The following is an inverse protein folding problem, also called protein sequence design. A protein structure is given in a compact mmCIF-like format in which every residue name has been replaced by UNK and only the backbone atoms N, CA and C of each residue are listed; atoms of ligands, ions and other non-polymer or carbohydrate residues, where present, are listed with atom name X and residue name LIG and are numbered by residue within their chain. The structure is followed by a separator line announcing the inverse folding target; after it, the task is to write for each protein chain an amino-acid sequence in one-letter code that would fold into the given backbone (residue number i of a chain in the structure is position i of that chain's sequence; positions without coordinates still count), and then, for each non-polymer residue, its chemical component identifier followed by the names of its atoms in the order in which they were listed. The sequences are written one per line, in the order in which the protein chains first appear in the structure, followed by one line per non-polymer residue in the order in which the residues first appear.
data_IF_898313682708
#
_entry.id   IF_898313682708
#
_cell.length_a   1.000
_cell.length_b   1.000
_cell.length_c   1.000
_cell.angle_alpha   90.00
_cell.angle_beta   90.00
_cell.angle_gamma   90.00
#
_symmetry.space_group_name_H-M   'P 1'
#
loop_
_entity.id
_entity.type
_entity.pdbx_description
1 polymer ?
#
# COMPACT_ATOMS: atom_id res chain seq x y z
N UNK A 1 33.59 10.49 48.15
CA UNK A 1 33.44 9.14 47.24
C UNK A 1 32.76 8.80 46.29
N UNK A 2 33.57 9.57 44.20
CA UNK A 2 32.46 9.31 43.88
C UNK A 2 32.32 7.93 43.08
N UNK A 3 31.39 7.63 42.69
CA UNK A 3 30.82 6.51 41.37
C UNK A 3 31.22 6.90 40.30
N UNK A 4 31.98 7.31 39.45
CA UNK A 4 32.10 6.97 37.67
C UNK A 4 31.25 5.55 37.23
N UNK A 5 30.41 5.73 36.28
CA UNK A 5 29.47 4.96 35.65
C UNK A 5 29.94 5.06 34.44
N UNK A 6 30.52 4.08 34.39
CA UNK A 6 31.21 4.16 32.88
C UNK A 6 29.63 3.65 31.88
N UNK A 7 29.77 4.53 30.80
CA UNK A 7 28.43 4.29 30.23
C UNK A 7 29.32 3.77 28.79
N UNK A 8 28.90 2.51 28.74
CA UNK A 8 29.24 1.30 27.37
C UNK A 8 27.73 1.65 26.43
N UNK A 9 27.83 1.92 25.84
CA UNK A 9 26.95 1.54 24.45
C UNK A 9 25.36 1.36 24.65
N UNK A 10 24.44 2.67 24.61
CA UNK A 10 23.28 2.23 24.37
C UNK A 10 22.91 3.36 23.81
N UNK A 11 23.49 3.94 22.71
CA UNK A 11 23.34 5.56 21.46
C UNK A 11 22.21 5.11 20.71
N UNK A 12 22.65 3.84 20.01
CA UNK A 12 22.02 3.75 19.04
C UNK A 12 19.86 2.89 19.40
N UNK A 13 19.99 2.30 20.37
CA UNK A 13 18.63 1.56 20.57
C UNK A 13 17.96 2.74 20.88
N UNK A 14 18.60 3.47 22.07
CA UNK A 14 17.66 4.61 22.78
C UNK A 14 16.87 5.88 21.47
N UNK A 15 17.88 5.98 20.53
CA UNK A 15 17.85 7.11 19.45
C UNK A 15 16.55 6.23 18.14
N UNK A 16 16.61 5.43 18.46
CA UNK A 16 15.34 4.66 17.95
C UNK A 16 14.20 4.39 18.51
N UNK A 17 14.31 4.33 19.91
CA UNK A 17 12.92 4.18 20.39
C UNK A 17 12.52 5.46 20.87
N UNK A 18 13.42 6.58 21.16
CA UNK A 18 12.37 8.26 20.72
C UNK A 18 11.75 8.18 19.53
N UNK A 19 12.41 7.80 18.46
CA UNK A 19 11.82 8.35 16.78
C UNK A 19 10.74 7.09 16.79
N UNK A 20 10.26 6.33 17.78
CA UNK A 20 8.91 5.65 17.12
C UNK A 20 7.58 5.88 18.56
N UNK A 21 8.29 6.65 19.47
CA UNK A 21 6.78 6.87 20.22
C UNK A 21 6.19 8.16 19.45
N UNK A 22 7.17 9.32 18.68
CA UNK A 22 6.06 10.44 18.35
C UNK A 22 5.51 10.37 17.04
N UNK A 23 4.29 10.59 16.88
CA UNK A 23 3.71 10.89 16.04
C UNK A 23 3.46 12.12 15.50
N UNK A 24 4.38 12.55 14.69
CA UNK A 24 4.21 14.73 14.71
C UNK A 24 3.90 14.77 13.44
N UNK A 25 2.68 15.37 13.09
CA UNK A 25 3.03 16.15 12.32
C UNK A 25 3.77 17.49 11.80
N UNK A 26 4.74 17.99 12.40
CA UNK A 26 5.67 18.86 12.78
C UNK A 26 6.84 18.05 12.12
N UNK A 27 7.08 16.74 11.77
CA UNK A 27 8.61 16.47 11.77
C UNK A 27 8.72 16.57 9.97
N UNK A 28 9.64 16.81 9.54
CA UNK A 28 10.04 17.09 8.04
C UNK A 28 9.84 15.39 7.28
N UNK A 29 8.27 15.40 6.68
CA UNK A 29 7.73 14.71 6.12
C UNK A 29 9.10 13.78 4.72
N UNK A 30 9.59 14.79 4.28
CA UNK A 30 10.91 14.19 3.12
C UNK A 30 11.94 13.57 3.86
N UNK A 31 12.32 13.90 5.29
CA UNK A 31 13.04 12.96 6.20
C UNK A 31 12.28 11.32 6.40
N UNK A 32 11.60 11.44 6.64
CA UNK A 32 10.78 10.30 6.95
C UNK A 32 10.74 9.15 5.42
N UNK A 33 10.23 9.74 4.46
CA UNK A 33 10.52 9.52 3.08
C UNK A 33 11.13 8.87 2.67
N UNK A 34 12.70 9.96 2.73
CA UNK A 34 13.69 8.92 2.81
C UNK A 34 14.46 7.99 3.67
N UNK A 35 13.86 7.85 4.83
CA UNK A 35 13.97 6.59 5.88
C UNK A 35 13.19 5.37 5.21
N UNK A 36 12.25 5.64 4.58
CA UNK A 36 11.52 4.64 3.81
C UNK A 36 12.02 4.14 2.23
N UNK A 37 12.39 5.41 1.51
CA UNK A 37 13.37 4.64 0.26
C UNK A 37 15.05 4.25 0.64
N UNK A 38 15.79 4.63 2.00
CA UNK A 38 16.80 3.59 2.22
C UNK A 38 16.24 2.35 2.66
N UNK A 39 15.07 2.18 3.63
CA UNK A 39 14.75 0.78 3.66
C UNK A 39 14.35 -0.04 2.56
N UNK A 40 13.53 0.50 1.58
CA UNK A 40 13.12 -0.37 0.64
C UNK A 40 14.86 -0.68 -0.07
N UNK A 41 15.67 0.11 -0.23
CA UNK A 41 16.97 0.02 -0.77
C UNK A 41 17.56 -1.18 -0.55
N UNK A 42 17.67 -1.28 0.77
CA UNK A 42 18.37 -2.33 1.63
C UNK A 42 17.97 -3.63 1.80
N UNK A 43 16.32 -3.74 1.49
CA UNK A 43 15.88 -5.08 1.27
C UNK A 43 15.85 -5.52 -0.11
N UNK A 44 16.06 -4.69 -0.81
CA UNK A 44 15.91 -5.29 -1.72
C UNK A 44 17.51 -5.86 -2.18
N UNK A 45 18.30 -5.30 -1.98
CA UNK A 45 19.70 -5.45 -1.87
C UNK A 45 19.76 -6.87 -0.75
N UNK A 46 19.17 -7.20 0.40
CA UNK A 46 18.97 -8.53 0.93
C UNK A 46 18.12 -9.71 0.34
N UNK A 47 17.23 -9.12 -0.60
CA UNK A 47 16.95 -10.20 -1.12
C UNK A 47 15.54 -10.46 -0.77
N UNK A 48 14.77 -8.83 -0.03
CA UNK A 48 13.40 -9.33 0.50
C UNK A 48 12.59 -8.57 0.45
N UNK A 49 11.11 -8.37 0.14
CA UNK A 49 10.25 -8.34 -0.41
C UNK A 49 9.88 -6.91 0.24
N UNK A 50 9.52 -6.38 -0.76
CA UNK A 50 8.66 -5.11 -0.20
C UNK A 50 7.19 -4.54 -0.25
N UNK A 51 6.24 -5.26 0.62
CA UNK A 51 4.87 -5.25 0.25
C UNK A 51 4.36 -3.80 0.36
N UNK A 52 3.52 -3.66 -0.41
CA UNK A 52 2.31 -2.28 -0.31
C UNK A 52 1.17 -3.15 0.08
N UNK A 53 0.67 -2.46 1.07
CA UNK A 53 -0.82 -2.37 1.60
C UNK A 53 -1.35 -0.79 1.35
N UNK A 54 -2.23 -0.89 0.02
CA UNK A 54 -2.77 -0.17 -0.52
C UNK A 54 -4.39 0.13 -0.46
N UNK A 55 -4.74 1.35 -0.03
CA UNK A 55 -6.02 1.83 0.43
C UNK A 55 -6.73 2.22 -1.59
N UNK A 56 -7.63 2.56 -1.72
CA UNK A 56 -8.37 2.80 -3.03
C UNK A 56 -8.26 4.63 -3.11
N UNK A 57 -8.05 5.22 -2.06
CA UNK A 57 -7.69 6.79 -2.11
C UNK A 57 -6.36 7.14 -2.97
N UNK A 58 -5.44 6.04 -3.21
CA UNK A 58 -4.27 5.84 -3.88
C UNK A 58 -4.75 6.03 -5.40
N UNK A 59 -6.00 5.40 -5.92
CA UNK A 59 -6.60 6.12 -7.04
C UNK A 59 -7.11 7.00 -7.20
N UNK A 60 -8.00 7.27 -6.44
CA UNK A 60 -8.50 8.85 -6.42
C UNK A 60 -7.90 9.74 -6.59
N UNK A 61 -6.40 10.44 -5.95
CA UNK A 61 -5.56 10.86 -5.51
C UNK A 61 -4.72 11.27 -6.88
N UNK A 62 -4.99 10.29 -8.25
CA UNK A 62 -4.07 10.23 -8.70
C UNK A 62 -2.64 9.80 -8.92
N UNK A 63 -2.42 8.89 -7.56
CA UNK A 63 -1.17 8.51 -7.62
C UNK A 63 -1.01 7.03 -8.27
N UNK A 64 -1.97 6.61 -9.17
CA UNK A 64 -1.59 5.07 -9.58
C UNK A 64 -0.84 4.95 -10.05
N UNK A 65 -0.22 6.20 -11.19
CA UNK A 65 0.71 6.39 -12.06
C UNK A 65 1.82 5.82 -11.08
N UNK A 66 2.32 6.57 -10.00
CA UNK A 66 3.71 6.06 -9.36
C UNK A 66 3.76 5.20 -8.27
N UNK A 67 2.24 4.62 -7.76
CA UNK A 67 2.32 3.39 -7.27
C UNK A 67 2.73 1.65 -8.45
N UNK A 68 2.26 2.46 -9.52
CA UNK A 68 3.06 1.11 -10.68
C UNK A 68 4.26 1.28 -11.40
N UNK A 69 5.17 2.30 -11.19
CA UNK A 69 6.23 2.88 -11.76
C UNK A 69 7.10 2.14 -10.21
N UNK A 70 6.83 2.08 -9.05
CA UNK A 70 7.55 1.00 -8.30
C UNK A 70 7.07 -0.09 -8.13
N UNK A 71 6.38 -0.72 -8.75
CA UNK A 71 6.19 -1.60 -9.07
C UNK A 71 6.74 -2.33 -10.39
N UNK A 72 6.68 -1.67 -11.44
CA UNK A 72 7.51 -1.69 -12.44
C UNK A 72 8.91 -1.49 -12.17
N UNK A 73 9.61 -0.92 -11.81
CA UNK A 73 10.96 -0.72 -11.18
C UNK A 73 11.68 -1.92 -10.33
N UNK A 74 10.60 -2.67 -9.61
CA UNK A 74 10.73 -3.71 -8.78
C UNK A 74 11.09 -3.24 -6.97
N UNK A 75 11.17 -1.88 -7.01
CA UNK A 75 10.61 -1.18 -5.64
C UNK A 75 9.70 -2.09 -5.05
N UNK A 76 8.68 -2.29 -5.39
CA UNK A 76 7.61 -2.85 -4.57
C UNK A 76 7.31 -4.31 -4.90
N UNK A 77 7.34 -5.38 -4.31
CA UNK A 77 7.15 -6.76 -5.10
C UNK A 77 6.73 -7.50 -4.75
N UNK A 78 5.55 -6.65 -3.49
CA UNK A 78 3.77 -7.43 -3.26
C UNK A 78 2.96 -6.39 -3.33
N UNK A 79 1.93 -6.57 -3.20
CA UNK A 79 0.43 -5.63 -3.24
C UNK A 79 -0.46 -6.52 -2.31
N UNK A 80 -0.86 -5.97 -1.11
CA UNK A 80 -2.00 -6.22 -0.56
C UNK A 80 -2.73 -4.99 -0.51
N UNK A 81 -4.15 -5.77 -0.89
CA UNK A 81 -5.82 -4.53 -1.04
C UNK A 81 -6.66 -5.21 -1.04
N UNK A 82 -7.77 -3.77 -1.17
CA UNK A 82 -8.94 -4.04 -1.00
C UNK A 82 -9.77 -4.38 -2.38
N UNK A 83 -10.85 -5.09 -2.54
CA UNK A 83 -11.52 -5.02 -4.01
C UNK A 83 -11.67 -3.30 -4.17
N UNK A 84 -11.92 -2.60 -3.64
CA UNK A 84 -11.93 -0.97 -3.88
C UNK A 84 -10.85 -0.16 -4.43
N UNK A 85 -9.50 -0.78 -4.20
CA UNK A 85 -8.43 -0.63 -4.71
C UNK A 85 -8.27 -0.83 -6.32
N UNK A 86 -8.62 -1.92 -6.24
CA UNK A 86 -8.44 -3.18 -7.88
C UNK A 86 -9.35 -2.33 -8.66
N UNK A 87 -10.84 -2.60 -7.78
CA UNK A 87 -12.01 -2.19 -9.11
C UNK A 87 -11.73 -0.59 -9.74
N UNK A 88 -11.57 0.08 -8.56
CA UNK A 88 -11.13 1.38 -8.91
C UNK A 88 -10.11 2.03 -10.01
N UNK A 89 -8.96 1.28 -9.44
CA UNK A 89 -7.69 1.24 -10.46
C UNK A 89 -8.33 0.52 -12.36
N UNK A 90 -8.72 -0.92 -12.33
CA UNK A 90 -9.67 -1.09 -13.22
C UNK A 90 -10.57 -0.40 -14.19
N UNK A 91 -11.52 0.55 -13.06
CA UNK A 91 -12.97 1.61 -13.89
C UNK A 91 -11.47 2.59 -14.24
N UNK A 92 -10.78 3.61 -13.61
CA UNK A 92 -9.97 4.46 -14.02
C UNK A 92 -9.00 4.06 -15.48
N UNK A 93 -8.56 2.87 -15.65
CA UNK A 93 -8.18 2.82 -16.85
C UNK A 93 -9.19 1.99 -17.83
N UNK A 94 -10.09 1.41 -17.82
CA UNK A 94 -11.32 1.31 -19.01
C UNK A 94 -12.37 2.13 -19.33
N UNK A 95 -12.81 3.44 -17.99
CA UNK A 95 -13.68 4.03 -18.41
C UNK A 95 -12.84 5.33 -18.32
N UNK A 96 -11.94 5.92 -18.51
CA UNK A 96 -11.36 7.24 -17.56
C UNK A 96 -12.13 7.75 -16.01
N UNK A 97 -12.49 7.06 -15.75
CA UNK A 97 -13.31 7.69 -14.28
C UNK A 97 -12.57 6.89 -12.79
N UNK A 98 -12.83 7.65 -11.80
CA UNK A 98 -12.70 6.87 -10.56
C UNK A 98 -14.12 7.17 -9.78
N UNK A 99 -14.95 6.46 -9.33
CA UNK A 99 -16.49 6.33 -8.66
C UNK A 99 -17.08 7.17 -9.65
N UNK A 100 -16.92 7.21 -10.74
CA UNK A 100 -17.48 7.97 -11.87
C UNK A 100 -17.56 9.16 -11.47
N UNK A 101 -16.05 9.75 -11.35
CA UNK A 101 -15.80 10.87 -11.66
C UNK A 101 -14.98 11.27 -12.46
N UNK A 102 -14.96 11.54 -13.58
CA UNK A 102 -13.60 11.86 -14.60
C UNK A 102 -12.53 12.30 -14.08
N UNK A 103 -11.32 11.55 -13.97
CA UNK A 103 -10.01 12.35 -13.42
C UNK A 103 -9.33 13.08 -13.95
N UNK A 104 -9.74 13.58 -15.36
CA UNK A 104 -9.27 14.69 -16.02
C UNK A 104 -9.96 16.17 -15.56
N UNK A 105 -11.13 16.02 -15.34
CA UNK A 105 -12.25 17.05 -15.27
C UNK A 105 -12.79 17.24 -14.02
N UNK A 106 -12.54 16.60 -12.94
CA UNK A 106 -13.33 16.24 -11.82
C UNK A 106 -14.72 16.48 -11.80
N UNK A 107 -15.24 16.47 -12.64
CA UNK A 107 -16.68 16.20 -12.93
C UNK A 107 -17.67 14.80 -12.76
N UNK A 108 -18.94 14.60 -12.27
CA UNK A 108 -19.49 13.58 -12.21
C UNK A 108 -20.12 13.48 -13.90
N UNK A 109 -19.55 12.06 -14.43
CA UNK A 109 -20.16 11.82 -15.84
C UNK A 109 -21.67 11.35 -15.66
N UNK A 110 -22.37 10.93 -16.73
CA UNK A 110 -23.66 10.17 -16.71
C UNK A 110 -23.58 8.93 -16.24
N UNK A 111 -24.47 8.57 -14.87
CA UNK A 111 -23.97 7.37 -14.78
C UNK A 111 -23.05 7.06 -14.10
N UNK A 112 -22.26 7.82 -13.94
CA UNK A 112 -20.75 7.61 -12.81
C UNK A 112 -21.30 6.45 -11.82
N UNK A 113 -22.31 6.69 -10.81
CA UNK A 113 -22.33 5.75 -9.96
C UNK A 113 -22.03 4.25 -10.60
N UNK A 114 -22.56 3.79 -11.51
CA UNK A 114 -22.04 2.04 -12.24
C UNK A 114 -21.22 2.04 -12.92
N UNK A 115 -20.23 2.79 -12.98
CA UNK A 115 -19.50 3.04 -13.76
C UNK A 115 -18.11 1.48 -12.97
N UNK A 116 -17.55 1.38 -11.70
CA UNK A 116 -17.22 0.41 -11.26
C UNK A 116 -18.04 -0.74 -11.18
N UNK A 117 -19.30 -0.71 -11.60
CA UNK A 117 -20.24 -2.33 -11.40
C UNK A 117 -19.91 -2.52 -13.14
N UNK A 118 -19.63 -1.65 -13.92
CA UNK A 118 -19.22 -1.86 -15.78
C UNK A 118 -17.79 -3.02 -15.60
N UNK A 119 -16.78 -2.40 -14.61
CA UNK A 119 -15.26 -2.68 -14.61
C UNK A 119 -15.24 -3.82 -14.46
N UNK A 120 -16.16 -4.45 -12.72
CA UNK A 120 -15.89 -5.95 -12.23
C UNK A 120 -16.60 -6.63 -13.28
N UNK A 121 -17.94 -5.97 -13.58
CA UNK A 121 -18.35 -7.40 -14.81
C UNK A 121 -17.72 -7.38 -16.50
N UNK A 122 -16.85 -6.56 -16.75
CA UNK A 122 -15.84 -7.02 -17.90
C UNK A 122 -14.86 -7.94 -17.13
N UNK A 123 -14.49 -7.88 -16.21
CA UNK A 123 -13.46 -8.63 -15.41
C UNK A 123 -14.01 -9.54 -15.38
N UNK A 124 -14.94 -10.16 -14.62
CA UNK A 124 -16.19 -11.36 -14.52
C UNK A 124 -16.29 -11.80 -15.78
N UNK A 125 -16.52 -11.75 -16.70
CA UNK A 125 -16.52 -12.22 -18.06
C UNK A 125 -15.37 -12.67 -18.74
N UNK A 126 -13.84 -11.88 -18.24
CA UNK A 126 -12.95 -12.65 -18.87
C UNK A 126 -12.43 -13.67 -17.53
N UNK A 127 -12.64 -13.43 -16.45
CA UNK A 127 -13.18 -14.92 -15.71
C UNK A 127 -11.72 -14.31 -14.29
N UNK A 128 -10.96 -13.56 -14.89
CA UNK A 128 -9.51 -12.97 -13.92
C UNK A 128 -9.15 -11.68 -14.04
N UNK A 129 -8.69 -11.23 -13.38
CA UNK A 129 -7.96 -9.82 -14.09
C UNK A 129 -6.79 -10.24 -15.12
N UNK A 130 -6.13 -11.47 -14.56
CA UNK A 130 -5.17 -11.89 -15.50
C UNK A 130 -5.68 -12.11 -16.93
N UNK A 131 -6.68 -12.99 -16.68
CA UNK A 131 -7.48 -12.91 -18.10
C UNK A 131 -7.47 -11.62 -19.00
N UNK A 132 -8.24 -10.78 -18.17
CA UNK A 132 -8.62 -9.55 -18.83
C UNK A 132 -7.66 -8.00 -19.37
N UNK A 133 -6.13 -8.53 -19.27
CA UNK A 133 -5.35 -7.90 -19.08
C UNK A 133 -4.33 -8.30 -20.19
N UNK A 134 -4.77 -9.92 -20.77
CA UNK A 134 -4.53 -10.58 -21.46
C UNK A 134 -5.15 -10.85 -22.81
N UNK A 135 -6.59 -10.19 -22.47
CA UNK A 135 -7.18 -9.80 -23.54
C UNK A 135 -7.49 -8.45 -23.96
N UNK A 136 -6.50 -7.79 -23.47
CA UNK A 136 -6.42 -5.85 -23.54
C UNK A 136 -7.56 -5.36 -23.02
N UNK A 137 -8.09 -5.52 -22.50
CA UNK A 137 -9.41 -5.51 -21.44
C UNK A 137 -8.67 -4.40 -20.52
N UNK A 138 -7.87 -4.64 -19.55
CA UNK A 138 -7.03 -3.67 -18.90
C UNK A 138 -5.65 -3.93 -19.86
N UNK A 139 -5.39 -1.65 -20.01
CA UNK A 139 -4.17 -2.11 -20.75
C UNK A 139 -3.05 -0.73 -19.79
N UNK A 140 -3.60 -0.43 -18.71
CA UNK A 140 -2.75 0.38 -17.82
C UNK A 140 -3.22 0.21 -16.38
N UNK A 141 -2.98 0.75 -15.53
CA UNK A 141 -2.62 0.83 -13.68
C UNK A 141 -1.78 -0.10 -12.88
N UNK A 142 -2.25 0.15 -11.73
CA UNK A 142 -1.65 -1.12 -10.52
C UNK A 142 -1.75 -2.55 -11.03
N UNK A 143 -3.19 -2.81 -11.31
CA UNK A 143 -3.42 -4.32 -11.42
C UNK A 143 -2.84 -4.71 -13.27
N UNK A 144 -2.32 -3.81 -13.82
CA UNK A 144 -2.20 -4.55 -15.05
C UNK A 144 -0.64 -4.29 -15.07
N UNK A 145 0.24 -3.47 -14.23
CA UNK A 145 1.52 -3.44 -13.81
C UNK A 145 1.87 -4.68 -13.14
N UNK A 146 1.26 -5.07 -11.55
CA UNK A 146 1.15 -6.48 -11.35
C UNK A 146 1.09 -7.55 -12.13
N UNK A 147 0.08 -7.61 -12.89
CA UNK A 147 0.00 -8.72 -13.78
C UNK A 147 1.41 -8.93 -15.22
N UNK A 148 1.88 -7.66 -15.44
CA UNK A 148 2.99 -7.82 -16.84
C UNK A 148 4.12 -8.07 -16.05
N UNK A 149 4.44 -7.64 -14.69
CA UNK A 149 5.71 -7.51 -13.82
C UNK A 149 5.84 -8.93 -13.47
N UNK A 150 4.89 -9.94 -12.87
CA UNK A 150 4.44 -10.98 -11.92
C UNK A 150 4.60 -10.61 -10.43
N UNK A 151 3.93 -9.24 -10.60
CA UNK A 151 3.75 -9.33 -9.06
C UNK A 151 2.47 -9.96 -8.30
N UNK A 152 3.02 -10.47 -7.37
CA UNK A 152 1.99 -11.28 -6.40
C UNK A 152 1.31 -9.94 -5.78
N UNK A 153 -0.15 -10.27 -6.00
CA UNK A 153 -1.07 -9.27 -5.13
C UNK A 153 -1.90 -10.75 -4.25
N UNK A 154 -2.43 -9.59 -2.96
CA UNK A 154 -3.42 -10.77 -2.63
C UNK A 154 -5.03 -9.44 -2.41
N UNK A 155 -6.26 -9.64 -3.04
CA UNK A 155 -6.94 -9.25 -2.88
C UNK A 155 -8.21 -9.45 -1.88
N UNK A 156 -8.28 -8.53 -0.72
CA UNK A 156 -9.81 -9.13 0.65
C UNK A 156 -10.56 -8.31 0.11
N UNK A 157 -12.26 -9.01 0.31
CA UNK A 157 -13.13 -8.83 -0.05
C UNK A 157 -13.42 -8.14 1.53
N UNK A 158 -14.94 -7.27 1.55
CA UNK A 158 -15.20 -6.52 2.44
C UNK A 158 -16.59 -6.65 2.61
N UNK A 159 -17.30 -6.28 3.60
CA UNK A 159 -19.07 -6.21 4.28
C UNK A 159 -19.16 -4.74 2.77
N UNK A 160 -18.36 -4.29 3.10
CA UNK A 160 -18.96 -2.78 1.78
C UNK A 160 -18.94 -3.04 0.18
N UNK A 161 -18.45 -3.67 -0.08
CA UNK A 161 -18.30 -4.87 -1.57
C UNK A 161 -19.83 -4.77 -2.14
N UNK A 162 -19.88 -4.00 -3.36
CA UNK A 162 -21.12 -4.01 -4.22
C UNK A 162 -20.58 -5.37 -5.02
N UNK A 163 -20.23 -6.05 -4.73
CA UNK A 163 -19.76 -7.54 -5.93
C UNK A 163 -18.33 -7.18 -6.06
N UNK A 164 -17.91 -8.13 -5.52
CA UNK A 164 -16.37 -8.16 -5.83
C UNK A 164 -15.41 -8.77 -7.02
N UNK A 165 -14.53 -8.40 -7.42
CA UNK A 165 -14.29 -8.69 -8.92
C UNK A 165 -13.15 -10.25 -8.44
N UNK A 166 -13.26 -11.53 -9.80
CA UNK A 166 -13.11 -12.84 -9.73
C UNK A 166 -11.70 -12.78 -8.67
N UNK A 167 -10.77 -12.61 -8.76
CA UNK A 167 -9.73 -12.81 -7.90
C UNK A 167 -9.78 -12.32 -6.21
N UNK A 168 -10.96 -11.39 -6.03
CA UNK A 168 -11.21 -11.17 -4.58
C UNK A 168 -11.85 -12.34 -3.77
N UNK A 169 -10.62 -12.25 -2.61
CA UNK A 169 -11.01 -13.49 -1.51
C UNK A 169 -12.07 -12.86 -0.42
N UNK A 170 -13.49 -13.50 -0.42
CA UNK A 170 -14.35 -12.83 0.14
C UNK A 170 -14.46 -13.21 1.49
N UNK A 171 -13.52 -14.65 1.51
CA UNK A 171 -14.04 -14.98 3.59
C UNK A 171 -12.38 -14.68 3.80
N UNK A 172 -13.00 -14.10 5.31
CA UNK A 172 -11.65 -13.16 6.05
C UNK A 172 -10.81 -14.08 6.45
N UNK A 173 -10.85 -15.48 6.82
CA UNK A 173 -9.68 -16.59 7.12
C UNK A 173 -9.13 -16.34 6.46
N UNK A 174 -9.88 -17.29 4.98
CA UNK A 174 -8.75 -17.85 3.79
C UNK A 174 -8.00 -16.53 3.17
N UNK A 175 -8.18 -14.98 3.40
CA UNK A 175 -8.18 -13.56 3.00
C UNK A 175 -6.42 -13.99 4.14
N UNK A 176 -6.75 -13.96 5.31
CA UNK A 176 -5.52 -13.95 6.39
C UNK A 176 -4.59 -15.43 6.25
N UNK A 177 -5.11 -16.27 5.49
CA UNK A 177 -4.02 -17.52 5.25
C UNK A 177 -3.61 -17.03 3.93
N UNK A 178 -3.99 -16.47 3.20
CA UNK A 178 -3.48 -15.97 1.87
C UNK A 178 -1.85 -15.12 1.84
N UNK A 179 -2.53 -14.16 2.39
CA UNK A 179 -1.44 -13.19 2.69
C UNK A 179 -0.38 -13.63 3.98
N UNK A 180 -0.64 -14.74 4.92
CA UNK A 180 0.93 -15.13 5.48
C UNK A 180 1.66 -15.87 4.80
N UNK A 181 1.13 -16.52 3.80
CA UNK A 181 2.06 -17.35 2.78
C UNK A 181 2.89 -16.72 1.92
N UNK A 182 3.00 -15.47 1.94
CA UNK A 182 3.90 -14.12 1.63
C UNK A 182 4.54 -13.15 2.47
N UNK A 183 4.33 -13.05 3.75
CA UNK A 183 5.12 -12.14 4.76
C UNK A 183 6.23 -12.66 5.11
N UNK A 184 7.17 -14.19 4.84
CA UNK A 184 8.02 -14.53 6.05
C UNK A 184 9.27 -14.22 5.15
N UNK A 185 9.05 -13.63 3.78
CA UNK A 185 10.24 -12.67 3.47
C UNK A 185 10.09 -11.29 3.24
N UNK A 186 9.20 -10.44 4.21
CA UNK A 186 8.74 -9.33 3.35
C UNK A 186 10.00 -8.63 4.53
N UNK A 187 10.82 -7.73 4.10
CA UNK A 187 11.68 -6.63 4.80
C UNK A 187 11.07 -5.51 5.11
N UNK A 188 10.04 -4.88 4.26
CA UNK A 188 9.77 -3.80 4.65
C UNK A 188 8.04 -3.43 4.53
N UNK A 189 7.14 -3.13 4.84
CA UNK A 189 6.03 -3.04 4.32
C UNK A 189 5.49 -1.09 4.84
N UNK A 190 4.95 -1.01 3.71
CA UNK A 190 4.40 0.51 3.36
C UNK A 190 2.77 -0.13 3.64
N UNK A 191 2.39 0.83 4.16
CA UNK A 191 0.62 0.83 4.67
C UNK A 191 0.20 2.31 4.67
N UNK A 192 -0.39 2.12 3.06
CA UNK A 192 -1.05 3.63 2.73
C UNK A 192 -2.25 3.56 2.60
N UNK A 193 -2.87 4.67 3.19
CA UNK A 193 -4.12 5.23 3.20
C UNK A 193 -5.11 4.07 2.94
N UNK A 194 -5.09 3.35 4.47
CA UNK A 194 -6.07 2.14 4.35
C UNK A 194 -5.64 1.77 6.47
N UNK A 195 -6.90 1.95 7.03
CA UNK A 195 -6.80 1.25 8.05
C UNK A 195 -7.32 -0.20 8.53
N UNK A 196 -7.99 -0.32 7.75
CA UNK A 196 -8.43 -1.76 8.14
C UNK A 196 -7.42 -3.22 7.45
N UNK A 197 -7.23 -2.85 6.14
CA UNK A 197 -6.28 -3.90 5.93
C UNK A 197 -5.05 -3.68 6.71
N UNK A 198 -4.54 -2.18 6.63
CA UNK A 198 -3.10 -2.11 7.56
C UNK A 198 -2.86 -2.68 9.30
N UNK A 199 -4.27 -2.44 9.76
CA UNK A 199 -4.28 -3.17 11.15
C UNK A 199 -4.47 -4.89 10.74
N UNK A 200 -5.30 -5.65 10.07
CA UNK A 200 -4.76 -7.01 9.74
C UNK A 200 -3.33 -7.22 9.26
N UNK A 201 -3.01 -6.83 8.85
CA UNK A 201 -1.65 -7.38 8.13
C UNK A 201 -0.38 -7.14 9.03
N UNK A 202 -1.00 -5.71 9.83
CA UNK A 202 0.04 -5.63 10.91
C UNK A 202 0.30 -6.72 12.37
N UNK A 203 -0.93 -7.23 11.98
CA UNK A 203 -0.99 -8.36 13.05
C UNK A 203 -0.79 -10.10 12.34
N UNK A 204 -0.20 -10.07 11.17
CA UNK A 204 0.59 -11.08 10.48
C UNK A 204 1.65 -11.08 10.35
N UNK A 205 2.77 -9.18 10.24
CA UNK A 205 4.03 -9.33 9.81
C UNK A 205 4.67 -9.91 10.86
N UNK A 206 5.92 -10.86 10.63
CA UNK A 206 6.97 -10.32 11.53
C UNK A 206 7.47 -9.45 12.30
N UNK A 207 8.06 -9.67 13.28
CA UNK A 207 8.81 -8.18 14.25
C UNK A 207 9.24 -7.42 13.51
N UNK A 208 10.37 -8.16 12.74
CA UNK A 208 11.83 -7.53 11.96
C UNK A 208 11.55 -6.47 10.64
N UNK A 209 10.15 -6.80 10.12
CA UNK A 209 9.70 -6.00 8.96
C UNK A 209 9.32 -4.75 9.23
N UNK A 210 10.64 -3.66 8.97
CA UNK A 210 10.19 -2.12 9.10
C UNK A 210 8.90 -1.93 8.04
N UNK A 211 8.16 -1.11 8.95
CA UNK A 211 6.61 -0.76 8.72
C UNK A 211 6.92 0.87 8.53
N UNK A 212 5.93 1.33 8.01
CA UNK A 212 5.91 2.82 7.57
C UNK A 212 4.05 2.97 7.38
N UNK A 213 3.84 3.66 8.21
CA UNK A 213 1.94 3.66 7.85
C UNK A 213 1.73 5.50 7.64
N UNK A 214 1.43 5.06 6.24
CA UNK A 214 0.89 6.77 5.48
C UNK A 214 -0.38 7.22 5.59
N UNK A 215 -1.18 7.93 5.95
CA UNK A 215 -2.28 8.27 5.96
C UNK A 215 -2.20 10.23 6.19
N UNK A 216 -3.21 10.48 6.00
CA UNK A 216 -3.58 12.31 6.36
C UNK A 216 -4.11 12.40 8.27
N UNK A 217 -4.69 11.62 8.71
CA UNK A 217 -5.01 11.50 9.78
C UNK A 217 -4.20 10.93 10.58
N UNK A 218 -3.81 11.80 11.37
CA UNK A 218 -3.27 11.57 12.55
C UNK A 218 -3.57 10.16 13.67
N UNK A 219 -5.05 10.59 13.54
CA UNK A 219 -6.00 9.40 14.60
C UNK A 219 -5.18 8.17 14.24
N UNK A 220 -5.86 7.62 12.56
CA UNK A 220 -5.75 6.79 12.13
C UNK A 220 -3.88 6.52 12.20
N UNK A 221 -3.01 6.95 12.09
CA UNK A 221 -1.38 6.77 12.34
C UNK A 221 -1.25 6.20 13.23
N UNK A 222 -1.82 6.77 14.29
CA UNK A 222 -1.60 6.80 15.70
C UNK A 222 -2.57 4.96 16.51
N UNK A 223 -3.53 4.67 15.54
CA UNK A 223 -4.35 3.74 15.94
C UNK A 223 -3.42 2.44 14.90
N UNK A 224 -2.95 2.56 13.67
CA UNK A 224 -1.86 1.61 13.36
C UNK A 224 -0.64 1.33 13.99
N UNK A 225 0.01 2.25 14.46
CA UNK A 225 1.26 2.32 15.61
C UNK A 225 0.65 1.18 16.61
N UNK A 226 -0.54 1.32 17.58
CA UNK A 226 -0.95 1.01 18.83
C UNK A 226 -1.53 -0.26 18.53
N UNK A 227 -2.07 -0.49 17.36
CA UNK A 227 -2.65 -2.03 16.93
C UNK A 227 -2.07 -2.97 15.77
N UNK A 228 -1.65 -2.24 15.08
CA UNK A 228 -1.03 -3.25 13.94
C UNK A 228 -0.05 -3.60 14.20
N UNK A 229 1.30 -2.76 14.83
CA UNK A 229 2.56 -3.09 14.89
C UNK A 229 3.09 -2.17 15.89
N UNK A 230 4.38 -3.14 16.52
CA UNK A 230 4.93 -1.94 17.77
C UNK A 230 6.23 -1.19 16.53
N UNK A 231 6.49 -1.63 15.34
CA UNK A 231 7.63 -0.94 14.98
C UNK A 231 7.08 -0.33 13.45
N UNK A 232 5.87 0.21 13.57
CA UNK A 232 5.20 1.22 12.58
C UNK A 232 6.00 2.51 12.94
N UNK A 233 6.25 3.21 11.83
CA UNK A 233 6.60 4.45 11.54
C UNK A 233 5.55 5.63 11.09
N UNK A 234 4.94 6.52 11.67
CA UNK A 234 3.89 6.53 11.62
C UNK A 234 4.44 8.40 10.70
N UNK A 235 3.70 8.56 9.32
CA UNK A 235 3.94 9.63 8.27
C UNK A 235 2.41 10.04 7.85
N UNK A 236 2.13 11.12 8.73
CA UNK A 236 1.18 12.10 8.45
C UNK A 236 1.01 12.75 6.99
N UNK A 237 0.99 12.47 6.14
CA UNK A 237 0.74 12.94 4.55
C UNK A 237 0.09 12.42 3.84
N UNK A 238 -0.66 13.02 2.54
CA UNK A 238 -1.48 12.63 1.15
C UNK A 238 -0.94 11.54 0.70
N UNK A 239 -1.17 10.23 0.31
CA UNK A 239 -0.72 9.81 -0.29
C UNK A 239 -0.10 10.12 -1.42
N UNK A 240 -0.72 10.84 -2.56
CA UNK A 240 0.21 11.31 -3.81
C UNK A 240 1.79 12.34 -3.31
N UNK A 241 1.56 13.19 -2.29
CA UNK A 241 2.85 13.22 -2.10
C UNK A 241 3.98 12.37 -1.54
N UNK A 242 3.47 11.21 -0.46
CA UNK A 242 4.36 9.88 -0.24
C UNK A 242 4.64 9.34 -0.93
N UNK A 243 4.16 9.10 -2.42
CA UNK A 243 4.59 8.28 -3.28
C UNK A 243 5.10 8.41 -4.36
N UNK A 244 5.04 10.06 -5.05
CA UNK A 244 5.94 10.78 -5.64
C UNK A 244 7.28 11.23 -5.03
N UNK A 245 7.29 11.50 -4.03
CA UNK A 245 8.59 11.80 -3.28
C UNK A 245 9.58 10.78 -3.16
N UNK A 246 8.63 9.58 -2.58
CA UNK A 246 9.42 8.05 -2.89
C UNK A 246 9.94 7.77 -3.71
N UNK A 247 8.74 7.84 -5.25
CA UNK A 247 9.93 7.30 -6.06
C UNK A 247 10.27 7.87 -7.02
N UNK A 248 10.56 9.41 -6.45
CA UNK A 248 11.85 10.19 -7.28
C UNK A 248 13.31 9.97 -6.34
N UNK A 249 12.94 9.56 -4.85
CA UNK A 249 14.50 9.06 -4.16
C UNK A 249 14.80 7.77 -4.72
N UNK A 250 14.05 7.08 -4.81
CA UNK A 250 14.35 5.56 -5.30
C UNK A 250 15.07 5.48 -6.66
N UNK A 251 14.50 6.83 -7.53
CA UNK A 251 15.08 6.72 -8.78
C UNK A 251 16.47 7.64 -9.06
N UNK A 252 17.15 7.36 -7.48
CA UNK A 252 18.48 8.58 -7.73
C UNK A 252 19.38 7.03 -6.95
#
# INVERSE_FOLDING_TARGET
MRVEVEDEGETDEVEFRFMSNDISSERPKKRMIAWAAQAIKEARAAGKDVLIVGGPAIIHSGSAPMLAKLIEDQHVTLLFAGNALAAHDIEANMLGTSLGVDLSTGMSGPHGHTHHLRAINRVRRAGSIKNAVEEGLITGGVMYTCVKTDTPFVLCGSIRDDGPLPDVITNGLDSTDAMRKHVGNVGVCLMVATMLHSVAVGNILPVWVKTFCVDTDADTVIKLTDRGTHQAIGVVTDCEFFLKELSAQLSE
#
